data_IF_526963596696
#
_entry.id   IF_526963596696
#
_cell.length_a   1.000
_cell.length_b   1.000
_cell.length_c   1.000
_cell.angle_alpha   90.00
_cell.angle_beta   90.00
_cell.angle_gamma   90.00
#
_symmetry.space_group_name_H-M   'P 1'
#
loop_
_entity.id
_entity.type
_entity.pdbx_description
1 polymer ?
#
# COMPACT_ATOMS: atom_id res chain seq x y z
N UNK A 1 -32.27 -14.37 -18.07
CA UNK A 1 -31.27 -15.62 -18.27
C UNK A 1 -30.11 -15.13 -19.63
N UNK A 2 -29.68 -14.19 -19.46
CA UNK A 2 -28.42 -13.52 -20.73
C UNK A 2 -27.96 -13.17 -19.96
N UNK A 3 -26.87 -12.55 -18.63
CA UNK A 3 -26.09 -11.68 -17.82
C UNK A 3 -25.16 -12.95 -17.29
N UNK A 4 -25.29 -14.29 -16.77
CA UNK A 4 -24.70 -15.06 -16.50
C UNK A 4 -23.57 -15.26 -17.13
N UNK A 5 -23.46 -15.28 -18.79
CA UNK A 5 -22.39 -15.78 -20.11
C UNK A 5 -21.14 -14.55 -19.97
N UNK A 6 -21.29 -13.54 -19.71
CA UNK A 6 -20.12 -12.65 -18.94
C UNK A 6 -19.17 -12.42 -18.58
N UNK A 7 -19.84 -13.53 -17.28
CA UNK A 7 -19.08 -12.89 -15.66
C UNK A 7 -18.02 -13.89 -15.43
N UNK A 8 -17.74 -14.98 -16.48
CA UNK A 8 -16.82 -16.14 -16.24
C UNK A 8 -15.38 -15.83 -17.36
N UNK A 9 -15.05 -14.45 -17.85
CA UNK A 9 -13.77 -14.14 -18.52
C UNK A 9 -12.51 -14.43 -16.70
N UNK A 10 -12.59 -15.47 -16.42
CA UNK A 10 -11.13 -15.55 -15.89
C UNK A 10 -10.21 -15.15 -16.66
N UNK A 11 -9.72 -13.65 -15.76
CA UNK A 11 -8.18 -13.47 -16.20
C UNK A 11 -7.22 -13.94 -15.99
N UNK A 12 -6.99 -14.77 -17.71
CA UNK A 12 -6.19 -15.95 -17.78
C UNK A 12 -4.57 -15.02 -17.99
N UNK A 13 -4.17 -14.97 -16.94
CA UNK A 13 -2.50 -14.83 -16.83
C UNK A 13 -1.30 -16.02 -17.63
N UNK A 14 -1.65 -16.01 -18.74
CA UNK A 14 -0.90 -17.09 -19.53
C UNK A 14 -0.06 -16.26 -20.78
N UNK A 15 0.63 -16.49 -21.18
CA UNK A 15 1.63 -16.32 -22.73
C UNK A 15 2.09 -14.70 -22.31
N UNK A 16 1.78 -13.82 -23.05
CA UNK A 16 2.31 -12.57 -23.30
C UNK A 16 1.78 -11.64 -21.85
N UNK A 17 0.66 -11.70 -21.25
CA UNK A 17 -0.01 -11.30 -20.28
C UNK A 17 1.15 -11.83 -19.17
N UNK A 18 1.73 -13.16 -18.97
CA UNK A 18 2.68 -13.07 -17.52
C UNK A 18 4.02 -12.26 -17.92
N UNK A 19 4.36 -12.23 -19.06
CA UNK A 19 5.54 -10.93 -19.36
C UNK A 19 5.29 -9.83 -19.10
N UNK A 20 4.29 -9.23 -18.76
CA UNK A 20 3.63 -7.87 -18.60
C UNK A 20 3.68 -8.00 -16.88
N UNK A 21 3.39 -9.04 -16.47
CA UNK A 21 3.18 -8.93 -14.98
C UNK A 21 4.75 -8.73 -14.39
N UNK A 22 5.64 -9.90 -14.66
CA UNK A 22 7.08 -10.09 -14.90
C UNK A 22 7.29 -8.66 -14.75
N UNK A 23 7.36 -8.04 -15.98
CA UNK A 23 7.90 -6.63 -16.22
C UNK A 23 7.54 -5.22 -15.21
N UNK A 24 6.24 -5.36 -14.76
CA UNK A 24 5.75 -5.00 -13.97
C UNK A 24 6.75 -4.73 -12.26
N UNK A 25 6.70 -6.30 -12.08
CA UNK A 25 7.04 -7.14 -10.70
C UNK A 25 8.14 -6.21 -10.45
N UNK A 26 9.34 -6.31 -11.71
CA UNK A 26 10.36 -6.05 -11.86
C UNK A 26 10.70 -4.15 -12.32
N UNK A 27 10.27 -3.53 -12.24
CA UNK A 27 9.77 -1.90 -12.54
C UNK A 27 9.48 -1.69 -10.55
N UNK A 28 8.74 -2.21 -10.28
CA UNK A 28 8.29 -2.30 -8.81
C UNK A 28 9.11 -2.46 -7.62
N UNK A 29 10.25 -3.51 -8.38
CA UNK A 29 11.11 -3.68 -7.31
C UNK A 29 12.76 -2.71 -7.28
N UNK A 30 12.49 -1.89 -8.87
CA UNK A 30 13.85 -0.85 -8.81
C UNK A 30 13.17 0.05 -8.18
N UNK A 31 12.33 0.34 -8.10
CA UNK A 31 11.49 1.88 -7.59
C UNK A 31 11.88 1.83 -5.81
N UNK A 32 11.33 0.62 -5.42
CA UNK A 32 11.74 0.37 -3.98
C UNK A 32 13.84 -0.06 -4.21
N UNK A 33 14.56 -0.21 -4.96
CA UNK A 33 15.79 -0.13 -4.76
C UNK A 33 15.91 1.89 -4.95
N UNK A 34 15.67 2.49 -5.56
CA UNK A 34 15.49 4.11 -6.08
C UNK A 34 15.12 4.40 -4.74
N UNK A 35 14.48 4.08 -4.23
CA UNK A 35 13.67 4.86 -2.52
C UNK A 35 14.25 4.71 -1.40
N UNK A 36 15.16 3.16 -1.45
CA UNK A 36 16.17 3.19 -1.05
C UNK A 36 17.40 3.67 -0.90
N UNK A 37 18.23 4.08 -2.16
CA UNK A 37 19.40 4.65 -2.09
C UNK A 37 19.32 5.99 -1.71
N UNK A 38 18.11 6.68 -2.58
CA UNK A 38 17.81 8.20 -2.41
C UNK A 38 18.25 8.35 -0.66
N UNK A 39 16.82 7.58 0.10
CA UNK A 39 17.20 7.57 1.57
C UNK A 39 18.15 7.34 2.17
N UNK A 40 19.37 6.80 1.86
CA UNK A 40 20.54 6.48 2.36
C UNK A 40 21.77 7.27 2.18
N UNK A 41 21.42 8.19 0.82
CA UNK A 41 22.00 9.30 0.46
C UNK A 41 21.64 10.57 1.67
N UNK A 42 20.17 10.73 2.03
CA UNK A 42 19.72 11.66 3.14
C UNK A 42 20.59 11.42 4.24
N UNK A 43 20.24 10.22 4.87
CA UNK A 43 20.67 10.01 5.97
C UNK A 43 22.28 9.98 6.15
N UNK A 44 22.77 10.16 4.91
CA UNK A 44 24.28 10.43 5.55
C UNK A 44 24.71 11.37 4.98
N UNK A 45 23.79 12.14 4.79
CA UNK A 45 24.06 13.62 4.88
C UNK A 45 24.44 14.37 6.27
N UNK A 46 25.30 14.87 6.56
CA UNK A 46 25.46 15.82 8.04
C UNK A 46 23.97 16.56 8.18
N UNK A 47 24.15 15.81 9.70
CA UNK A 47 22.64 16.68 10.51
C UNK A 47 22.44 17.75 10.83
N UNK A 48 23.65 19.03 10.60
CA UNK A 48 24.04 19.86 10.80
C UNK A 48 24.26 20.47 12.59
N UNK A 49 23.95 21.90 12.99
CA UNK A 49 24.69 21.84 14.12
C UNK A 49 23.71 21.39 15.60
N UNK A 50 24.22 21.07 16.33
CA UNK A 50 23.68 20.48 17.71
C UNK A 50 22.13 21.07 18.13
N UNK A 51 22.34 22.69 17.58
CA UNK A 51 21.15 23.39 17.64
C UNK A 51 19.80 22.75 16.77
N UNK A 52 20.37 22.27 16.02
CA UNK A 52 19.53 21.80 14.31
C UNK A 52 19.28 20.63 14.70
N UNK A 53 19.67 19.92 15.25
CA UNK A 53 19.51 18.05 15.57
C UNK A 53 18.73 18.56 16.80
N UNK A 54 18.54 19.23 17.60
CA UNK A 54 17.54 19.13 18.81
C UNK A 54 16.51 19.60 18.18
N UNK A 55 16.08 20.41 17.27
CA UNK A 55 14.88 20.61 16.95
C UNK A 55 14.19 19.83 15.52
N UNK A 56 14.89 19.37 15.05
CA UNK A 56 15.43 18.06 14.45
C UNK A 56 14.02 17.06 14.79
N UNK A 57 14.70 16.90 16.22
CA UNK A 57 13.90 15.49 17.06
C UNK A 57 12.84 16.11 17.74
N UNK A 58 12.44 17.23 18.42
CA UNK A 58 11.11 17.86 18.62
C UNK A 58 9.94 17.49 17.55
N UNK A 59 10.36 17.84 16.15
CA UNK A 59 9.88 18.07 14.73
C UNK A 59 9.47 16.43 14.82
N UNK A 60 10.43 15.31 14.66
CA UNK A 60 10.34 14.21 14.38
C UNK A 60 9.49 13.20 15.61
N UNK A 61 9.22 14.18 16.95
CA UNK A 61 8.61 13.55 18.13
C UNK A 61 7.36 14.08 17.75
N UNK A 62 7.00 15.65 17.10
CA UNK A 62 5.13 15.80 16.99
C UNK A 62 4.99 14.84 15.65
N UNK A 63 5.37 15.25 14.80
CA UNK A 63 5.33 14.50 13.16
C UNK A 63 4.89 12.71 13.37
N UNK A 64 5.70 11.86 14.20
CA UNK A 64 5.22 10.80 14.41
C UNK A 64 3.86 10.82 15.35
N UNK A 65 3.94 11.59 16.71
CA UNK A 65 2.35 11.76 17.50
C UNK A 65 1.71 12.14 16.41
N UNK A 66 1.65 13.00 15.47
CA UNK A 66 0.48 13.34 14.38
C UNK A 66 0.01 11.93 13.49
N UNK A 67 0.69 11.57 13.07
CA UNK A 67 0.74 10.37 12.36
C UNK A 67 0.08 9.18 13.08
N UNK A 68 0.42 8.90 14.40
CA UNK A 68 0.18 7.60 15.35
C UNK A 68 -1.56 8.37 15.49
N UNK A 69 -1.63 9.61 15.80
CA UNK A 69 -3.19 9.74 15.73
C UNK A 69 -3.99 10.17 14.39
N UNK A 70 -3.54 10.01 13.51
CA UNK A 70 -3.96 9.92 11.93
C UNK A 70 -4.24 8.51 11.33
N UNK A 71 -3.45 7.76 12.02
CA UNK A 71 -3.24 6.35 11.83
C UNK A 71 -4.70 5.26 11.91
N UNK A 72 -4.50 5.69 13.44
CA UNK A 72 -5.21 5.25 14.77
C UNK A 72 -6.59 5.62 14.18
N UNK A 73 -6.92 7.10 13.77
CA UNK A 73 -8.19 6.85 12.91
C UNK A 73 -8.96 6.30 12.00
N UNK A 74 -7.75 6.47 11.04
CA UNK A 74 -7.69 5.76 9.54
C UNK A 74 -8.10 4.13 9.90
N UNK A 75 -7.24 3.47 10.76
CA UNK A 75 -7.38 2.53 11.06
C UNK A 75 -8.89 1.77 11.38
N UNK A 76 -9.75 2.35 11.54
CA UNK A 76 -11.41 2.09 11.96
C UNK A 76 -11.79 2.45 10.53
N UNK A 77 -11.57 3.59 9.81
CA UNK A 77 -12.30 3.55 8.67
C UNK A 77 -11.77 2.50 7.91
N UNK A 78 -10.36 1.72 7.70
CA UNK A 78 -10.11 0.48 6.82
C UNK A 78 -11.16 -1.15 7.55
N UNK A 79 -10.69 -0.84 8.54
CA UNK A 79 -12.09 -1.50 9.18
C UNK A 79 -13.37 -1.87 8.64
N UNK A 80 -14.01 -0.30 8.66
CA UNK A 80 -15.75 -0.39 7.76
C UNK A 80 -15.31 -0.56 6.54
N UNK A 81 -14.41 0.29 5.70
CA UNK A 81 -14.62 -0.42 3.88
C UNK A 81 -14.20 -1.99 4.10
N UNK A 82 -13.14 -2.93 4.86
CA UNK A 82 -12.86 -4.10 4.47
C UNK A 82 -14.42 -4.64 5.02
N UNK A 83 -14.88 -4.30 6.48
CA UNK A 83 -16.66 -5.02 6.20
C UNK A 83 -17.71 -4.70 4.92
N UNK A 84 -17.82 -3.52 4.62
CA UNK A 84 -18.62 -3.30 3.67
C UNK A 84 -18.18 -4.14 2.60
N UNK A 85 -17.17 -3.90 1.84
CA UNK A 85 -16.43 -4.66 0.96
C UNK A 85 -16.76 -5.75 0.78
N UNK A 86 -16.71 -6.43 1.91
CA UNK A 86 -16.81 -7.99 2.16
C UNK A 86 -18.57 -8.19 2.04
N UNK A 87 -19.28 -7.05 2.36
CA UNK A 87 -20.93 -7.36 2.37
C UNK A 87 -21.77 -7.44 0.62
N UNK A 88 -20.39 -6.37 0.13
CA UNK A 88 -21.14 -6.28 -1.32
C UNK A 88 -21.41 -7.46 -1.85
N UNK A 89 -22.58 -7.74 -2.92
CA UNK A 89 -22.75 -8.69 -3.33
C UNK A 89 -21.45 -9.28 -4.64
N UNK A 90 -21.57 -10.49 -4.41
CA UNK A 90 -20.49 -11.37 -5.80
C UNK A 90 -20.19 -13.27 -4.78
N UNK A 91 -19.23 -14.04 -6.13
CA UNK A 91 -19.09 -15.13 -5.36
C UNK A 91 -18.47 -14.95 -4.04
N UNK A 92 -18.19 -16.12 -3.28
CA UNK A 92 -17.31 -16.46 -1.82
C UNK A 92 -15.74 -15.65 -2.41
N UNK A 93 -15.40 -15.91 -3.65
CA UNK A 93 -14.17 -15.99 -4.07
C UNK A 93 -13.79 -14.23 -3.91
N UNK A 94 -15.02 -13.92 -5.16
CA UNK A 94 -14.75 -12.23 -5.14
C UNK A 94 -14.57 -11.57 -3.91
N UNK A 95 -15.99 -11.42 -2.66
CA UNK A 95 -16.19 -11.23 -2.13
C UNK A 95 -14.57 -11.35 -0.65
N UNK A 96 -13.83 -12.84 -0.47
CA UNK A 96 -12.82 -12.59 -0.25
C UNK A 96 -11.80 -11.49 -0.95
N UNK A 97 -11.21 -12.18 -1.78
CA UNK A 97 -10.56 -11.61 -2.59
C UNK A 97 -10.18 -10.24 -2.84
N UNK A 98 -11.59 -9.18 -3.07
CA UNK A 98 -11.35 -7.93 -3.06
C UNK A 98 -11.27 -7.00 -1.96
N UNK A 99 -12.04 -7.95 -0.14
CA UNK A 99 -11.50 -7.07 0.67
C UNK A 99 -10.04 -7.91 1.10
N UNK A 100 -9.51 -9.23 1.27
CA UNK A 100 -8.19 -9.28 1.86
C UNK A 100 -7.46 -8.43 0.85
N UNK A 101 -7.44 -8.23 -0.23
CA UNK A 101 -6.43 -7.22 -1.41
C UNK A 101 -6.58 -6.01 -1.08
N UNK A 102 -7.59 -5.33 -0.90
CA UNK A 102 -7.71 -4.00 0.29
C UNK A 102 -6.83 -3.82 1.22
N UNK A 103 -6.44 -4.80 2.09
CA UNK A 103 -6.19 -4.92 3.54
C UNK A 103 -4.68 -4.78 3.27
N UNK A 104 -4.28 -5.71 2.19
CA UNK A 104 -2.90 -5.55 1.55
C UNK A 104 -2.64 -3.95 1.43
N UNK A 105 -3.30 -3.73 0.47
CA UNK A 105 -3.25 -2.19 -0.41
C UNK A 105 -2.91 -1.18 0.76
N UNK A 106 -4.12 -1.18 1.66
CA UNK A 106 -4.03 -0.24 3.06
C UNK A 106 -2.58 -0.75 4.08
N UNK A 107 -2.10 -1.66 3.99
CA UNK A 107 -0.95 -2.17 5.09
C UNK A 107 0.35 -1.36 4.04
N UNK A 108 0.59 -1.61 3.16
CA UNK A 108 1.38 -1.08 2.16
C UNK A 108 1.39 0.54 1.75
N UNK A 109 0.62 1.13 2.28
CA UNK A 109 0.25 2.38 2.52
C UNK A 109 0.67 3.39 3.61
N UNK A 110 1.02 2.14 4.72
CA UNK A 110 0.73 3.02 6.18
C UNK A 110 2.30 2.34 6.55
N UNK A 111 3.07 2.38 5.84
CA UNK A 111 4.22 1.65 5.78
C UNK A 111 5.30 2.59 5.07
#
# INVERSE_FOLDING_TARGET
MRALSAANSLVQVTGSNLNLVYIVLGVSLVALAIAWALRTQVLASSAGTPKMQEIAAAVQVGAAAYLARQFKTLSYFVVIVFLLLFALPGDMDVKIGRSIFFLIGAAFSAT
#
